data_IF_721830496112
#
_entry.id   IF_721830496112
#
_cell.length_a   1.000
_cell.length_b   1.000
_cell.length_c   1.000
_cell.angle_alpha   90.00
_cell.angle_beta   90.00
_cell.angle_gamma   90.00
#
_symmetry.space_group_name_H-M   'P 1'
#
loop_
_entity.id
_entity.type
_entity.pdbx_description
1 polymer ?
#
# COMPACT_ATOMS: atom_id res chain seq x y z
N UNK A 1 10.66 12.80 -16.55
CA UNK A 1 10.96 11.48 -16.53
C UNK A 1 9.84 10.48 -16.94
N UNK A 2 9.56 9.82 -17.54
CA UNK A 2 8.06 9.15 -18.30
C UNK A 2 7.68 8.39 -17.16
N UNK A 3 6.25 8.77 -16.85
CA UNK A 3 5.55 7.76 -15.87
C UNK A 3 4.62 6.51 -16.74
N UNK A 4 4.57 5.43 -16.61
CA UNK A 4 3.66 4.67 -17.69
C UNK A 4 2.76 4.12 -16.30
N UNK A 5 1.73 3.89 -16.97
CA UNK A 5 0.49 3.22 -16.47
C UNK A 5 -0.11 1.49 -16.85
N UNK A 6 -0.70 1.10 -15.69
CA UNK A 6 -1.53 -0.08 -16.70
C UNK A 6 -2.97 -0.38 -15.17
N UNK A 7 -4.17 -0.36 -15.42
CA UNK A 7 -4.93 -0.66 -14.48
C UNK A 7 -5.80 -2.35 -14.39
N UNK A 8 -5.22 -2.77 -13.16
CA UNK A 8 -5.50 -4.13 -13.00
C UNK A 8 -6.82 -3.82 -11.83
N UNK A 9 -8.25 -4.99 -12.53
CA UNK A 9 -9.14 -5.11 -11.76
C UNK A 9 -8.88 -5.98 -10.31
N UNK A 10 -9.73 -5.94 -9.54
CA UNK A 10 -8.83 -7.20 -8.53
C UNK A 10 -9.97 -6.99 -7.92
N UNK A 11 -10.48 -7.74 -6.70
CA UNK A 11 -11.35 -7.54 -5.72
C UNK A 11 -11.66 -6.54 -4.87
N UNK A 12 -11.08 -5.80 -4.49
CA UNK A 12 -10.57 -4.42 -3.83
C UNK A 12 -10.91 -3.31 -4.93
N UNK A 13 -11.65 -3.40 -5.86
CA UNK A 13 -11.67 -2.73 -7.15
C UNK A 13 -10.61 -2.44 -8.28
N UNK A 14 -10.37 -1.24 -9.04
CA UNK A 14 -9.56 -1.16 -10.36
C UNK A 14 -8.43 -0.56 -9.85
N UNK A 15 -7.31 -1.15 -9.57
CA UNK A 15 -6.01 -0.75 -9.37
C UNK A 15 -5.35 0.17 -10.36
N UNK A 16 -4.60 1.61 -10.10
CA UNK A 16 -3.64 2.06 -10.60
C UNK A 16 -2.45 1.30 -10.07
N UNK A 17 -1.53 0.92 -11.49
CA UNK A 17 -0.22 0.33 -11.20
C UNK A 17 0.61 1.63 -12.17
N UNK A 18 1.60 2.61 -11.55
CA UNK A 18 2.33 3.15 -12.16
C UNK A 18 4.08 2.62 -11.95
N UNK A 19 4.56 3.15 -13.02
CA UNK A 19 5.85 2.71 -12.79
C UNK A 19 6.65 3.61 -13.58
N UNK A 20 8.46 3.74 -13.66
CA UNK A 20 9.65 4.50 -14.26
C UNK A 20 10.29 3.45 -14.86
N UNK A 21 11.11 3.67 -15.79
CA UNK A 21 11.69 2.55 -16.46
C UNK A 21 12.49 1.80 -15.68
N UNK A 22 13.10 2.25 -14.26
CA UNK A 22 13.69 1.57 -13.02
C UNK A 22 12.64 0.49 -12.35
N UNK A 23 11.59 0.72 -12.36
CA UNK A 23 10.64 0.17 -11.14
C UNK A 23 9.47 0.38 -10.92
N UNK A 24 8.66 -0.36 -9.90
CA UNK A 24 6.95 0.46 -9.82
C UNK A 24 7.13 1.61 -8.68
N UNK A 25 6.59 2.59 -9.09
CA UNK A 25 6.70 3.73 -8.07
C UNK A 25 5.10 3.74 -7.61
N UNK A 26 3.86 3.10 -7.86
CA UNK A 26 2.61 3.19 -6.91
C UNK A 26 1.85 2.11 -7.53
N UNK A 27 0.90 1.46 -6.52
CA UNK A 27 0.12 0.99 -6.77
C UNK A 27 -1.40 1.49 -5.42
N UNK A 28 -2.48 2.31 -6.44
CA UNK A 28 -3.23 3.38 -6.20
C UNK A 28 -4.71 2.54 -6.13
N UNK A 29 -5.56 3.22 -5.15
CA UNK A 29 -6.80 2.61 -5.18
C UNK A 29 -7.34 3.72 -6.41
N UNK A 30 -7.89 3.00 -7.22
CA UNK A 30 -8.98 3.89 -8.23
C UNK A 30 -10.48 3.72 -8.03
N UNK A 31 -10.52 4.85 -7.14
CA UNK A 31 -12.00 5.56 -6.86
C UNK A 31 -13.10 5.88 -8.37
N UNK A 32 -14.17 5.90 -7.86
CA UNK A 32 -15.07 7.10 -8.79
C UNK A 32 -14.14 8.10 -9.28
N UNK A 33 -13.50 8.66 -8.87
CA UNK A 33 -12.89 10.00 -8.97
C UNK A 33 -11.27 9.95 -8.63
N UNK A 34 -10.50 9.51 -9.69
CA UNK A 34 -9.26 9.39 -9.48
C UNK A 34 -8.66 10.51 -9.59
N UNK A 35 -7.91 10.42 -8.08
CA UNK A 35 -6.75 11.86 -7.47
C UNK A 35 -5.96 11.97 -8.85
N UNK A 36 -5.11 11.23 -9.33
CA UNK A 36 -4.12 11.17 -10.60
C UNK A 36 -4.40 11.47 -12.10
N UNK A 37 -3.82 12.53 -12.37
CA UNK A 37 -4.42 12.96 -13.64
C UNK A 37 -3.19 12.38 -14.81
N UNK A 38 -3.71 11.40 -15.47
CA UNK A 38 -3.18 10.99 -16.04
C UNK A 38 -2.54 10.94 -17.56
N UNK A 39 -2.89 12.43 -17.91
CA UNK A 39 -2.80 13.22 -19.43
C UNK A 39 -1.70 13.05 -19.72
N UNK A 40 -0.54 13.45 -18.66
CA UNK A 40 1.21 13.08 -19.37
C UNK A 40 1.92 11.65 -19.14
N UNK A 41 1.06 10.86 -18.81
CA UNK A 41 1.28 9.41 -18.29
C UNK A 41 1.21 8.45 -19.60
N UNK A 42 2.11 7.43 -19.56
CA UNK A 42 2.31 6.80 -20.76
C UNK A 42 1.35 5.40 -20.52
N UNK A 43 0.17 4.81 -21.21
CA UNK A 43 -0.26 3.66 -21.09
C UNK A 43 0.59 2.53 -21.86
N UNK A 44 0.86 0.89 -20.93
CA UNK A 44 1.24 -0.11 -21.23
C UNK A 44 0.39 -1.30 -21.78
N UNK A 45 0.01 -1.30 -22.83
CA UNK A 45 -0.73 -2.49 -23.22
C UNK A 45 -0.36 -3.90 -23.45
N UNK A 46 0.90 -3.94 -24.45
CA UNK A 46 1.07 -4.84 -25.31
C UNK A 46 2.70 -4.88 -25.71
N UNK A 47 3.68 -4.36 -25.04
CA UNK A 47 5.13 -4.43 -25.21
C UNK A 47 5.63 -5.39 -24.63
N UNK A 48 6.92 -5.42 -25.47
CA UNK A 48 8.06 -6.32 -24.60
C UNK A 48 9.10 -5.05 -23.76
N UNK A 49 9.88 -5.04 -23.17
CA UNK A 49 11.13 -4.27 -22.88
C UNK A 49 10.82 -4.31 -21.00
N UNK A 50 11.52 -3.55 -20.40
CA UNK A 50 11.66 -3.65 -18.98
C UNK A 50 10.21 -3.15 -18.10
N UNK A 51 9.73 -2.35 -18.86
CA UNK A 51 8.46 -1.72 -17.67
C UNK A 51 7.21 -2.23 -18.13
N UNK A 52 7.36 -3.19 -19.36
CA UNK A 52 6.46 -4.09 -19.20
C UNK A 52 6.45 -5.31 -18.75
N UNK A 53 7.52 -5.55 -18.10
CA UNK A 53 8.51 -6.48 -17.22
C UNK A 53 7.76 -6.34 -16.13
N UNK A 54 7.79 -5.10 -15.87
CA UNK A 54 7.89 -4.64 -14.26
C UNK A 54 6.38 -4.66 -14.01
N UNK A 55 5.18 -4.61 -14.76
CA UNK A 55 3.75 -4.85 -15.05
C UNK A 55 3.31 -6.39 -14.97
N UNK A 56 4.13 -7.15 -15.50
CA UNK A 56 3.94 -8.18 -15.55
C UNK A 56 4.22 -9.00 -14.18
N UNK A 57 5.18 -8.62 -13.86
CA UNK A 57 5.79 -9.28 -12.41
C UNK A 57 4.49 -8.86 -11.62
N UNK A 58 3.83 -7.31 -11.13
CA UNK A 58 3.28 -6.82 -10.51
C UNK A 58 2.17 -7.66 -10.85
N UNK A 59 1.95 -7.76 -11.71
CA UNK A 59 0.06 -8.73 -11.94
C UNK A 59 0.16 -9.84 -11.48
N UNK A 60 1.03 -10.85 -11.62
CA UNK A 60 1.40 -12.55 -11.27
C UNK A 60 1.18 -12.12 -9.80
N UNK A 61 2.16 -11.21 -8.99
CA UNK A 61 2.37 -11.21 -7.35
C UNK A 61 0.57 -11.13 -7.27
N UNK A 62 0.13 -10.33 -7.51
CA UNK A 62 -1.25 -9.76 -7.28
C UNK A 62 -2.11 -10.63 -7.65
N UNK A 63 -2.71 -11.27 -8.49
CA UNK A 63 -3.19 -12.42 -9.03
C UNK A 63 -2.81 -13.59 -8.04
N UNK A 64 -1.96 -13.89 -7.59
CA UNK A 64 -1.60 -14.84 -6.99
C UNK A 64 -2.05 -14.66 -5.24
N UNK A 65 -1.41 -13.43 -5.33
CA UNK A 65 -2.00 -13.14 -3.73
C UNK A 65 -3.63 -12.94 -3.37
N UNK A 66 -4.17 -12.50 -4.42
CA UNK A 66 -5.90 -12.38 -4.09
C UNK A 66 -6.28 -13.80 -4.34
N UNK A 67 -5.64 -14.49 -5.28
CA UNK A 67 -6.21 -15.91 -4.73
C UNK A 67 -6.02 -16.92 -3.54
N UNK A 68 -5.50 -16.23 -2.14
CA UNK A 68 -5.19 -16.58 -1.04
C UNK A 68 -3.91 -16.53 -0.86
N UNK A 69 -2.73 -16.91 -1.70
CA UNK A 69 -1.50 -17.55 -1.77
C UNK A 69 -0.54 -16.89 -0.76
N UNK A 70 -0.19 -17.43 0.51
CA UNK A 70 1.07 -16.68 1.14
C UNK A 70 2.15 -16.20 0.81
N UNK A 71 2.44 -15.19 0.27
CA UNK A 71 3.47 -14.69 -0.49
C UNK A 71 4.56 -13.38 0.45
N UNK A 72 5.79 -13.77 0.63
CA UNK A 72 6.53 -12.73 1.14
C UNK A 72 6.94 -11.75 0.14
N UNK A 73 6.45 -10.62 0.37
CA UNK A 73 6.69 -9.23 -0.33
C UNK A 73 8.76 -8.34 0.09
N UNK A 74 8.79 -9.10 0.77
CA UNK A 74 10.39 -8.56 1.47
C UNK A 74 11.30 -8.15 0.60
N UNK A 75 11.58 -9.11 -0.26
CA UNK A 75 12.31 -9.15 -1.57
C UNK A 75 11.98 -9.02 -3.07
N UNK A 76 10.77 -7.90 -3.08
CA UNK A 76 10.58 -7.27 -4.18
C UNK A 76 11.75 -6.49 -4.81
N UNK A 77 12.55 -6.32 -5.48
CA UNK A 77 13.74 -5.70 -5.92
C UNK A 77 13.42 -4.22 -6.82
N UNK A 78 11.97 -4.99 -7.52
CA UNK A 78 11.64 -3.63 -8.47
C UNK A 78 10.72 -2.34 -7.77
N UNK A 79 10.42 -2.53 -6.11
CA UNK A 79 9.45 -1.75 -6.05
C UNK A 79 10.47 -0.44 -5.45
N UNK A 80 10.14 0.71 -6.15
CA UNK A 80 11.42 1.71 -6.27
C UNK A 80 9.78 3.04 -5.54
N UNK A 81 9.24 3.15 -4.30
CA UNK A 81 8.95 4.00 -3.42
C UNK A 81 9.59 5.48 -3.60
N UNK A 82 8.54 6.70 -3.90
CA UNK A 82 9.25 7.94 -3.56
C UNK A 82 8.67 8.69 -2.65
N UNK A 83 9.59 9.31 -2.03
CA UNK A 83 9.55 9.46 -0.41
C UNK A 83 10.46 10.16 0.06
N UNK A 84 10.09 11.02 1.19
CA UNK A 84 10.86 11.23 2.12
C UNK A 84 12.25 10.25 2.47
N UNK A 85 13.30 10.64 2.89
CA UNK A 85 13.99 9.72 4.02
C UNK A 85 13.40 9.16 5.55
N UNK A 86 12.25 9.84 5.98
CA UNK A 86 12.05 9.71 7.18
C UNK A 86 11.11 7.95 6.34
N UNK A 87 9.59 8.99 5.46
CA UNK A 87 8.60 7.96 5.23
C UNK A 87 9.42 6.57 4.40
N UNK A 88 10.65 6.89 3.60
CA UNK A 88 11.41 5.64 3.25
C UNK A 88 12.01 4.27 4.29
N UNK A 89 12.34 5.37 6.05
CA UNK A 89 12.36 4.42 6.53
C UNK A 89 11.25 3.77 7.32
N UNK A 90 9.97 4.42 7.14
CA UNK A 90 8.78 4.03 7.96
C UNK A 90 8.68 2.45 6.46
N UNK A 91 8.47 2.95 5.42
CA UNK A 91 8.01 1.65 4.54
C UNK A 91 9.05 0.38 4.20
N UNK A 92 10.14 1.13 5.04
CA UNK A 92 11.23 -0.20 4.88
C UNK A 92 10.21 -0.96 6.09
N UNK A 93 10.24 -0.90 7.16
CA UNK A 93 9.83 -2.09 8.46
C UNK A 93 8.10 -2.25 7.98
N UNK A 94 7.69 -1.50 7.11
CA UNK A 94 6.07 -2.33 6.72
C UNK A 94 6.23 -3.43 5.95
N UNK A 95 7.64 -3.09 4.85
CA UNK A 95 8.04 -4.09 3.72
C UNK A 95 8.26 -5.82 4.85
N UNK A 96 8.79 -5.77 6.29
CA UNK A 96 9.32 -6.77 7.11
C UNK A 96 8.55 -7.44 7.67
N UNK A 97 6.97 -6.74 7.91
CA UNK A 97 5.78 -7.19 8.72
C UNK A 97 5.13 -8.69 7.21
N UNK A 98 5.64 -9.54 7.80
CA UNK A 98 5.09 -11.04 7.46
C UNK A 98 3.82 -11.31 6.91
N UNK A 99 3.30 -11.59 6.14
CA UNK A 99 2.04 -12.11 6.05
C UNK A 99 1.18 -13.14 6.90
N UNK A 100 0.17 -12.25 7.27
CA UNK A 100 -1.25 -12.89 8.29
C UNK A 100 0.06 -12.12 9.80
N UNK A 101 -0.04 -11.23 9.58
CA UNK A 101 0.91 -10.38 10.94
C UNK A 101 0.84 -9.03 10.61
N UNK A 102 0.79 -8.24 12.12
CA UNK A 102 0.83 -6.98 12.09
C UNK A 102 1.58 -6.61 12.90
N UNK A 103 1.24 -5.36 12.96
CA UNK A 103 2.46 -4.10 13.69
C UNK A 103 1.23 -3.02 14.43
N UNK A 104 1.36 -1.78 15.08
CA UNK A 104 1.01 -0.74 15.40
C UNK A 104 1.87 0.48 15.18
N UNK A 105 1.16 1.52 14.81
CA UNK A 105 1.92 2.64 14.97
C UNK A 105 2.97 2.98 16.28
N UNK A 106 2.90 2.62 17.54
CA UNK A 106 3.53 2.81 18.56
C UNK A 106 5.10 1.70 18.05
N UNK A 107 4.83 0.47 17.75
CA UNK A 107 5.69 -0.26 17.43
C UNK A 107 6.67 -0.10 16.09
N UNK A 108 6.12 0.59 15.30
CA UNK A 108 6.99 1.23 14.21
C UNK A 108 7.80 2.30 14.86
N UNK A 109 6.71 2.97 15.47
CA UNK A 109 7.70 4.35 16.19
C UNK A 109 9.05 4.04 17.22
N UNK A 110 8.88 2.90 17.91
CA UNK A 110 9.70 2.73 18.75
C UNK A 110 10.97 2.14 18.06
N UNK A 111 11.06 1.18 16.35
CA UNK A 111 11.73 0.16 15.82
C UNK A 111 12.44 1.71 15.32
N UNK A 112 11.97 2.87 14.90
CA UNK A 112 12.97 3.78 14.66
C UNK A 112 13.71 4.53 15.60
N UNK A 113 13.15 4.42 16.93
CA UNK A 113 13.94 5.12 18.27
C UNK A 113 13.43 6.16 18.51
N UNK A 114 12.15 6.46 17.82
CA UNK A 114 11.06 7.78 18.15
C UNK A 114 10.15 7.56 18.37
N UNK A 115 10.01 6.92 19.84
CA UNK A 115 8.67 6.52 20.50
C UNK A 115 7.42 7.76 20.77
N UNK A 116 7.99 9.29 20.49
CA UNK A 116 7.10 10.16 20.52
C UNK A 116 6.56 10.45 19.21
N UNK A 117 7.16 9.28 17.58
CA UNK A 117 6.58 10.20 16.87
C UNK A 117 5.37 9.47 16.01
N UNK A 118 4.75 8.60 16.89
CA UNK A 118 3.67 8.18 16.38
C UNK A 118 2.74 8.69 15.43
N UNK A 119 2.19 10.04 15.29
CA UNK A 119 1.95 10.84 13.91
C UNK A 119 1.96 11.04 13.23
N UNK A 120 3.52 10.88 13.10
CA UNK A 120 4.61 11.35 12.14
C UNK A 120 3.96 9.93 11.10
N UNK A 121 4.46 9.24 11.92
CA UNK A 121 4.80 7.34 11.36
C UNK A 121 3.34 7.03 11.18
N UNK A 122 2.14 7.55 11.23
CA UNK A 122 1.06 7.77 10.69
C UNK A 122 0.03 8.21 10.05
N UNK A 123 1.02 9.38 9.03
CA UNK A 123 1.78 9.89 7.99
C UNK A 123 2.15 9.43 7.24
N UNK A 124 3.04 8.72 7.37
CA UNK A 124 4.08 8.40 6.60
C UNK A 124 3.74 7.17 6.07
N UNK A 125 3.00 6.33 7.07
CA UNK A 125 2.24 4.95 6.51
C UNK A 125 0.80 5.11 5.54
N UNK A 126 0.25 6.34 6.38
CA UNK A 126 -0.85 6.93 5.24
C UNK A 126 -0.49 7.48 3.51
N UNK A 127 0.87 7.70 3.58
CA UNK A 127 1.33 8.35 2.06
C UNK A 127 1.82 7.02 1.44
N UNK A 128 1.83 5.89 1.98
CA UNK A 128 2.58 5.09 1.23
C UNK A 128 2.02 4.29 -0.43
N UNK A 129 3.15 4.75 -1.13
CA UNK A 129 2.59 5.10 -2.65
C UNK A 129 2.10 3.07 -2.89
N UNK A 130 3.22 2.58 -2.81
CA UNK A 130 2.57 1.33 -3.54
C UNK A 130 1.80 0.53 -2.45
N UNK A 131 0.21 0.28 -2.28
CA UNK A 131 -0.43 -0.43 -1.87
C UNK A 131 -0.66 -1.65 -1.50
N UNK A 132 -0.63 -2.63 -0.63
CA UNK A 132 -0.54 -3.92 -1.07
C UNK A 132 0.84 -4.87 -0.57
N UNK A 133 1.45 -4.22 -1.77
CA UNK A 133 3.28 -4.84 -1.96
C UNK A 133 4.36 -4.12 -0.95
N UNK A 134 3.76 -3.12 -0.21
CA UNK A 134 4.29 -2.24 0.90
C UNK A 134 2.92 -2.27 1.79
N UNK A 135 2.87 -3.11 2.79
CA UNK A 135 1.74 -3.68 3.19
C UNK A 135 1.58 -3.01 4.63
N UNK A 136 0.56 -1.55 4.16
CA UNK A 136 0.53 -0.54 5.34
C UNK A 136 -1.44 -0.68 6.06
N UNK A 137 -1.93 -1.80 5.27
CA UNK A 137 -3.10 -2.22 5.62
C UNK A 137 -2.76 -3.49 6.77
N UNK A 138 -1.77 -3.56 7.29
CA UNK A 138 -1.30 -4.90 8.02
C UNK A 138 -0.72 -3.91 9.83
N UNK A 139 -0.91 -2.33 9.48
CA UNK A 139 -0.53 -1.80 10.84
C UNK A 139 -2.34 -1.01 11.39
N UNK A 140 -2.32 -1.96 12.75
CA UNK A 140 -3.40 -1.42 13.16
C UNK A 140 -2.96 -0.33 14.19
N UNK A 141 -4.30 -0.19 14.70
CA UNK A 141 -4.33 0.61 16.04
C UNK A 141 -4.23 0.17 17.53
N UNK A 142 -4.09 0.63 18.24
CA UNK A 142 -4.13 0.26 20.11
C UNK A 142 -4.71 -0.96 19.89
N UNK A 143 -4.32 -1.99 20.82
CA UNK A 143 -5.29 -3.36 21.07
C UNK A 143 -6.08 -3.87 19.71
N UNK A 144 -5.10 -3.48 18.48
CA UNK A 144 -5.74 -4.02 17.27
C UNK A 144 -6.65 -3.89 16.70
N UNK A 145 -6.88 -2.61 16.77
CA UNK A 145 -7.84 -1.83 16.57
C UNK A 145 -8.33 -1.60 14.79
N UNK A 146 -9.17 -1.50 14.45
CA UNK A 146 -9.35 -0.57 12.43
C UNK A 146 -9.08 0.93 12.81
N UNK A 147 -8.11 0.77 12.17
CA UNK A 147 -7.68 2.36 11.71
C UNK A 147 -7.81 2.78 10.69
N UNK A 148 -7.60 3.95 10.02
CA UNK A 148 -8.10 4.31 8.80
C UNK A 148 -6.90 3.85 7.61
N UNK A 149 -7.42 3.88 6.74
CA UNK A 149 -6.72 3.34 5.58
C UNK A 149 -6.99 4.29 4.05
N UNK A 150 -5.66 4.71 3.82
CA UNK A 150 -5.58 5.76 2.45
C UNK A 150 -6.93 4.32 1.02
N UNK A 151 -6.97 3.47 1.06
CA UNK A 151 -8.03 3.07 0.01
C UNK A 151 -9.40 2.43 0.64
N UNK A 152 -9.47 3.00 1.62
CA UNK A 152 -10.91 3.09 2.37
C UNK A 152 -10.82 1.87 3.77
N UNK A 153 -11.59 2.09 4.41
CA UNK A 153 -11.92 0.98 5.61
C UNK A 153 -12.46 -0.33 5.22
N UNK A 154 -13.17 -0.54 4.26
CA UNK A 154 -13.72 -1.60 3.23
C UNK A 154 -12.67 -2.54 2.85
N UNK A 155 -11.83 -1.76 1.89
CA UNK A 155 -10.80 -2.11 1.31
C UNK A 155 -9.73 -3.12 2.15
N UNK A 156 -9.62 -2.36 3.83
CA UNK A 156 -8.83 -2.34 4.54
C UNK A 156 -9.38 -4.38 5.33
N UNK A 157 -10.33 -4.24 5.67
CA UNK A 157 -10.99 -5.58 5.89
C UNK A 157 -11.12 -6.60 5.54
N UNK A 158 -11.31 -6.05 3.84
CA UNK A 158 -11.01 -7.11 2.66
C UNK A 158 -9.97 -7.85 2.99
N UNK A 159 -8.67 -7.05 2.85
CA UNK A 159 -7.05 -7.36 2.95
C UNK A 159 -6.72 -8.50 4.10
N UNK A 160 -6.73 -7.61 5.11
CA UNK A 160 -6.72 -8.36 6.11
C UNK A 160 -7.81 -9.30 6.49
N UNK A 161 -8.62 -9.74 6.05
CA UNK A 161 -9.42 -11.19 5.97
C UNK A 161 -8.84 -12.21 5.43
N UNK A 162 -8.65 -11.35 4.32
CA UNK A 162 -7.89 -12.33 3.48
C UNK A 162 -6.60 -13.12 3.90
N UNK A 163 -5.99 -12.16 4.57
CA UNK A 163 -4.59 -12.78 5.22
C UNK A 163 -5.00 -13.75 6.45
N UNK A 164 -6.48 -13.92 6.94
CA UNK A 164 -6.57 -14.25 8.36
C UNK A 164 -6.32 -13.68 9.09
N UNK A 165 -6.08 -12.72 9.22
CA UNK A 165 -5.87 -11.39 10.81
C UNK A 165 -7.42 -10.89 10.68
N UNK A 166 -7.08 -11.37 12.36
CA UNK A 166 -8.30 -10.66 13.74
C UNK A 166 -8.00 -9.10 13.89
N UNK A 167 -9.23 -8.21 13.91
CA UNK A 167 -9.05 -6.95 14.32
C UNK A 167 -10.71 -7.03 14.74
N UNK A 168 -10.32 -5.57 15.73
CA UNK A 168 -11.84 -5.13 16.48
C UNK A 168 -11.67 -3.90 15.81
N UNK A 169 -13.03 -4.03 14.94
CA UNK A 169 -14.16 -3.56 14.32
C UNK A 169 -14.97 -2.72 15.17
N UNK A 170 -14.72 -1.43 15.87
CA UNK A 170 -15.49 -0.85 16.97
C UNK A 170 -16.90 -0.23 16.17
N UNK A 171 -17.21 -0.61 14.73
CA UNK A 171 -18.74 -0.35 14.63
C UNK A 171 -18.35 1.06 13.78
N UNK A 172 -17.75 1.97 14.12
CA UNK A 172 -17.22 3.86 13.50
C UNK A 172 -16.33 3.68 12.27
N UNK A 173 -16.59 3.39 10.73
CA UNK A 173 -16.63 3.99 9.90
C UNK A 173 -15.59 5.85 10.23
N UNK A 174 -15.03 5.30 11.38
CA UNK A 174 -14.71 7.48 11.66
C UNK A 174 -13.38 7.34 11.73
N UNK A 175 -13.39 8.23 10.36
CA UNK A 175 -11.90 8.81 9.88
C UNK A 175 -12.33 10.26 10.88
N UNK A 176 -11.20 10.02 11.66
CA UNK A 176 -11.11 11.67 12.23
C UNK A 176 -10.97 12.52 11.04
N UNK A 177 -11.81 13.85 10.99
CA UNK A 177 -11.30 14.65 9.88
C UNK A 177 -10.00 15.11 10.21
N UNK A 178 -9.30 15.21 11.31
CA UNK A 178 -8.25 15.76 11.42
C UNK A 178 -6.94 14.68 11.06
N UNK A 179 -7.23 13.73 10.78
CA UNK A 179 -6.02 12.56 10.28
C UNK A 179 -6.73 12.40 8.90
N UNK A 180 -7.44 13.07 7.85
CA UNK A 180 -7.43 13.04 6.64
C UNK A 180 -6.56 12.52 5.28
N UNK A 181 -5.51 13.15 5.92
CA UNK A 181 -4.09 13.33 5.32
C UNK A 181 -3.69 11.58 4.95
N UNK A 182 -4.69 10.46 6.02
CA UNK A 182 -4.68 9.05 5.42
C UNK A 182 -5.85 8.65 4.64
N UNK A 183 -6.60 9.72 4.05
CA UNK A 183 -7.10 9.53 3.22
C UNK A 183 -6.72 9.93 1.88
N UNK A 184 -6.81 9.43 0.91
CA UNK A 184 -5.90 9.84 -0.32
C UNK A 184 -7.01 9.87 -1.54
#
# INVERSE_FOLDING_TARGET
MTIFYQYYPSPVGNLLLLAKEHGLIAIEFDEEQPTTKLENFIPVSNTSGTVYEIFCKTREILDRYFQGEKLDFQHLDFLTPQGTAFQQSVWKILRQIPYGEITSYGEIANQLGKPNAMRAVGGAVGRNPISILIPCHRVLGKNQSLTGFGGGLPNKRYLLQLEGIGYKDQGVEYVNPKNKHWER
#
